data_IF_205798224535
#
_entry.id   IF_205798224535
#
_cell.length_a   1.000
_cell.length_b   1.000
_cell.length_c   1.000
_cell.angle_alpha   90.00
_cell.angle_beta   90.00
_cell.angle_gamma   90.00
#
_symmetry.space_group_name_H-M   'P 1'
#
loop_
_entity.id
_entity.type
_entity.pdbx_description
1 polymer ?
#
# COMPACT_ATOMS: atom_id res chain seq x y z
N UNK A 1 5.02 10.09 15.36
CA UNK A 1 6.29 10.47 15.20
C UNK A 1 6.19 8.76 14.17
N UNK A 2 7.15 8.68 12.65
CA UNK A 2 7.02 7.72 11.99
C UNK A 2 7.75 6.25 12.72
N UNK A 3 6.69 5.41 12.17
CA UNK A 3 6.86 4.31 13.07
C UNK A 3 8.32 3.63 12.60
N UNK A 4 9.28 3.11 13.55
CA UNK A 4 10.11 2.60 13.52
C UNK A 4 10.44 1.23 12.75
N UNK A 5 11.28 1.79 11.64
CA UNK A 5 11.93 0.81 11.09
C UNK A 5 11.72 -0.98 11.07
N UNK A 6 10.81 -1.85 10.96
CA UNK A 6 11.12 -4.11 11.41
C UNK A 6 12.21 -4.17 10.56
N UNK A 7 12.76 -5.13 10.72
CA UNK A 7 13.82 -5.88 10.48
C UNK A 7 13.36 -7.78 10.84
N UNK A 8 12.76 -7.47 12.29
CA UNK A 8 12.31 -8.94 12.65
C UNK A 8 10.38 -8.26 12.69
N UNK A 9 9.52 -8.86 12.24
CA UNK A 9 8.03 -8.82 12.63
C UNK A 9 8.15 -9.83 14.09
N UNK A 10 7.49 -9.08 15.13
CA UNK A 10 6.54 -10.05 16.10
C UNK A 10 5.68 -11.21 15.15
N UNK A 11 5.83 -12.29 16.27
CA UNK A 11 4.88 -12.83 15.54
C UNK A 11 3.10 -13.01 15.76
N UNK A 12 2.28 -13.35 14.86
CA UNK A 12 0.76 -12.67 14.88
C UNK A 12 0.33 -12.67 16.40
N UNK A 13 0.66 -13.99 16.95
CA UNK A 13 -0.47 -13.69 18.58
C UNK A 13 0.07 -13.39 19.28
N UNK A 14 1.29 -12.83 19.42
CA UNK A 14 1.83 -12.29 20.54
C UNK A 14 2.00 -11.03 20.35
N UNK A 15 2.25 -10.50 19.17
CA UNK A 15 2.28 -8.72 18.66
C UNK A 15 0.90 -7.87 19.27
N UNK A 16 -0.54 -9.00 19.49
CA UNK A 16 -1.76 -7.90 19.96
C UNK A 16 -1.54 -8.22 21.86
N UNK A 17 -0.53 -8.51 22.49
CA UNK A 17 -0.33 -8.59 23.87
C UNK A 17 0.72 -7.09 24.03
N UNK A 18 0.60 -6.19 22.80
CA UNK A 18 2.29 -5.10 23.12
C UNK A 18 1.22 -4.25 21.98
N UNK A 19 2.30 -2.92 22.32
CA UNK A 19 2.13 -1.81 21.85
C UNK A 19 3.65 -1.08 21.38
N UNK A 20 4.65 -1.94 21.21
CA UNK A 20 5.79 -1.20 20.75
C UNK A 20 5.45 -1.20 18.90
N UNK A 21 6.39 -0.41 18.44
CA UNK A 21 5.47 -0.10 16.74
C UNK A 21 5.81 -1.43 15.80
N UNK A 22 6.73 -2.05 16.10
CA UNK A 22 6.82 -3.87 15.62
C UNK A 22 6.18 -4.83 15.69
N UNK A 23 4.83 -4.51 17.12
CA UNK A 23 3.62 -5.24 17.54
C UNK A 23 2.65 -4.37 16.70
N UNK A 24 2.55 -3.09 16.40
CA UNK A 24 1.55 -2.40 15.77
C UNK A 24 1.45 -2.66 14.80
N UNK A 25 2.84 -2.94 13.98
CA UNK A 25 2.72 -3.20 12.29
C UNK A 25 2.19 -4.60 12.45
N UNK A 26 3.08 -5.33 12.58
CA UNK A 26 2.54 -6.82 12.87
C UNK A 26 1.10 -7.29 13.37
N UNK A 27 0.33 -5.79 14.12
CA UNK A 27 -1.23 -5.97 14.03
C UNK A 27 -1.82 -5.67 12.74
N UNK A 28 -1.17 -4.50 12.48
CA UNK A 28 -2.01 -3.79 10.83
C UNK A 28 -1.73 -5.00 10.23
N UNK A 29 -0.92 -5.85 9.78
CA UNK A 29 -0.18 -6.80 8.64
C UNK A 29 -1.09 -8.34 8.92
N UNK A 30 -1.65 -8.31 10.03
CA UNK A 30 -2.68 -9.77 10.45
C UNK A 30 -3.85 -8.90 9.77
N UNK A 31 -4.64 -8.07 10.56
CA UNK A 31 -5.45 -7.79 10.03
C UNK A 31 -6.20 -7.37 8.77
N UNK A 32 -5.23 -7.11 7.59
CA UNK A 32 -5.25 -6.66 6.44
C UNK A 32 -5.41 -8.14 5.74
N UNK A 33 -4.10 -8.74 6.09
CA UNK A 33 -4.01 -10.16 5.50
C UNK A 33 -5.22 -11.08 5.64
N UNK A 34 -5.82 -11.18 7.12
CA UNK A 34 -7.19 -11.60 7.22
C UNK A 34 -8.48 -11.22 6.35
N UNK A 35 -8.10 -10.05 5.96
CA UNK A 35 -9.40 -9.18 5.29
C UNK A 35 -8.89 -9.28 3.48
N UNK A 36 -7.70 -9.91 2.98
CA UNK A 36 -7.48 -10.16 1.81
C UNK A 36 -7.20 -12.05 1.91
N UNK A 37 -7.47 -12.57 2.82
CA UNK A 37 -7.96 -14.19 2.50
C UNK A 37 -9.48 -14.23 2.49
N UNK A 38 -10.17 -13.65 3.57
CA UNK A 38 -11.47 -13.26 3.64
C UNK A 38 -12.18 -13.02 1.91
N UNK A 39 -11.91 -12.21 1.77
CA UNK A 39 -12.18 -11.89 0.03
C UNK A 39 -11.66 -12.75 -0.80
N UNK A 40 -10.78 -13.35 -0.85
CA UNK A 40 -9.95 -14.37 -1.82
C UNK A 40 -9.03 -13.79 -2.65
N UNK A 41 -8.12 -12.83 -1.98
CA UNK A 41 -7.36 -11.99 -2.96
C UNK A 41 -6.29 -13.01 -3.71
N UNK A 42 -5.94 -13.91 -3.16
CA UNK A 42 -4.61 -14.60 -3.24
C UNK A 42 -5.08 -15.59 -4.73
N UNK A 43 -6.79 -16.31 -4.71
CA UNK A 43 -7.59 -17.01 -5.92
C UNK A 43 -7.60 -16.29 -6.83
N UNK A 44 -7.86 -14.70 -6.68
CA UNK A 44 -8.25 -14.07 -7.79
C UNK A 44 -6.76 -13.74 -8.87
N UNK A 45 -5.80 -13.45 -7.59
CA UNK A 45 -4.48 -13.25 -7.79
C UNK A 45 -4.50 -14.28 -9.21
N UNK A 46 -4.11 -15.59 -8.79
CA UNK A 46 -3.66 -17.07 -9.24
C UNK A 46 -4.05 -16.99 -10.76
N UNK A 47 -5.64 -17.15 -10.67
CA UNK A 47 -6.44 -17.04 -11.78
C UNK A 47 -5.91 -15.49 -13.07
N UNK A 48 -6.24 -14.55 -12.35
CA UNK A 48 -5.45 -13.39 -13.03
C UNK A 48 -3.98 -13.81 -13.79
N UNK A 49 -3.27 -14.30 -13.21
CA UNK A 49 -2.02 -14.61 -13.53
C UNK A 49 -1.73 -15.75 -14.54
N UNK A 50 -2.44 -16.53 -14.69
CA UNK A 50 -2.57 -17.60 -15.61
C UNK A 50 -2.34 -19.51 -14.84
N UNK A 51 -2.54 -19.46 -13.55
CA UNK A 51 -2.51 -20.23 -12.72
C UNK A 51 -1.46 -20.37 -11.53
N UNK A 52 -1.45 -21.91 -10.91
CA UNK A 52 -0.85 -21.71 -9.77
C UNK A 52 0.60 -21.79 -9.50
N UNK A 53 1.32 -21.69 -10.41
CA UNK A 53 2.81 -21.11 -10.41
C UNK A 53 3.23 -19.97 -10.68
N UNK A 54 1.99 -18.85 -10.38
CA UNK A 54 2.31 -17.40 -10.82
C UNK A 54 2.07 -16.65 -9.35
N UNK A 55 2.67 -15.66 -9.00
CA UNK A 55 2.74 -15.61 -7.80
C UNK A 55 1.30 -15.21 -6.76
N UNK A 56 1.07 -15.08 -5.78
CA UNK A 56 -0.09 -14.81 -4.56
C UNK A 56 -0.11 -13.40 -4.69
N UNK A 57 -1.01 -12.99 -4.22
CA UNK A 57 -1.09 -11.33 -3.68
C UNK A 57 -0.41 -11.47 -2.48
N UNK A 58 -0.47 -12.23 -1.40
CA UNK A 58 0.17 -12.53 -0.31
C UNK A 58 1.06 -13.83 -0.70
N UNK A 59 2.79 -13.58 -0.46
CA UNK A 59 3.54 -14.91 -0.46
C UNK A 59 3.28 -15.81 0.86
N UNK A 60 2.96 -16.82 0.30
CA UNK A 60 2.94 -17.93 1.51
C UNK A 60 3.70 -18.07 2.51
N UNK A 61 4.76 -17.82 2.22
CA UNK A 61 6.34 -17.62 2.99
C UNK A 61 5.98 -16.46 4.22
N UNK A 62 5.49 -15.46 3.76
CA UNK A 62 5.13 -14.10 4.91
C UNK A 62 4.36 -14.82 5.38
N UNK A 63 3.26 -15.17 5.01
CA UNK A 63 1.70 -15.56 5.95
C UNK A 63 2.01 -16.74 7.16
N UNK A 64 2.97 -17.65 6.84
CA UNK A 64 4.15 -18.31 7.40
C UNK A 64 4.78 -17.99 8.55
N UNK A 65 5.35 -17.02 8.46
CA UNK A 65 6.34 -16.25 9.13
C UNK A 65 5.02 -15.34 10.56
N UNK A 66 4.37 -14.79 9.89
CA UNK A 66 3.37 -14.21 10.94
C UNK A 66 2.44 -15.05 11.50
N UNK A 67 2.62 -16.72 11.21
CA UNK A 67 2.06 -17.52 11.89
C UNK A 67 0.22 -17.55 11.76
N UNK A 68 0.05 -16.70 10.16
CA UNK A 68 -1.70 -16.70 9.98
C UNK A 68 -1.76 -17.79 9.78
N UNK A 69 -3.18 -18.47 10.11
CA UNK A 69 -3.81 -19.50 10.22
C UNK A 69 -4.41 -19.31 8.45
N UNK A 70 -4.99 -20.30 7.57
CA UNK A 70 -5.58 -19.82 6.34
C UNK A 70 -6.86 -19.87 6.85
N UNK A 71 -7.26 -19.03 6.06
CA UNK A 71 -9.04 -18.58 5.97
C UNK A 71 -9.65 -19.08 4.30
N UNK A 72 -10.83 -19.94 4.49
CA UNK A 72 -12.20 -19.94 3.25
C UNK A 72 -12.05 -18.44 3.62
N UNK A 73 -12.49 -18.38 2.25
CA UNK A 73 -13.51 -17.25 1.46
C UNK A 73 -14.55 -17.26 1.95
N UNK A 74 -15.29 -15.78 2.84
CA UNK A 74 -16.89 -15.62 3.71
C UNK A 74 -17.75 -15.10 2.64
N UNK A 75 -18.20 -15.26 2.19
CA UNK A 75 -19.64 -14.92 1.09
C UNK A 75 -20.24 -14.13 2.11
N UNK A 76 -20.57 -12.68 1.92
CA UNK A 76 -21.77 -12.01 2.32
C UNK A 76 -21.30 -11.15 3.39
N UNK A 77 -22.41 -10.65 3.98
CA UNK A 77 -22.12 -9.61 5.27
C UNK A 77 -22.86 -10.29 6.17
N UNK A 78 -21.84 -10.27 7.15
CA UNK A 78 -22.38 -10.62 9.12
C UNK A 78 -23.12 -9.36 9.68
N UNK A 79 -23.55 -9.94 10.15
CA UNK A 79 -24.73 -9.04 11.33
C UNK A 79 -23.65 -8.62 12.53
N UNK A 80 -22.75 -7.67 11.99
CA UNK A 80 -21.96 -7.07 12.63
C UNK A 80 -22.72 -6.12 14.37
N UNK A 81 -23.69 -5.70 14.31
CA UNK A 81 -24.21 -5.11 15.68
C UNK A 81 -24.20 -6.61 16.44
N UNK A 82 -24.96 -7.55 16.33
CA UNK A 82 -25.43 -8.90 16.74
C UNK A 82 -23.61 -9.23 17.27
N UNK A 83 -23.06 -9.60 16.13
CA UNK A 83 -21.34 -10.09 16.82
C UNK A 83 -20.79 -9.39 17.78
N UNK A 84 -20.67 -7.80 18.07
CA UNK A 84 -20.41 -7.59 19.00
C UNK A 84 -20.51 -7.72 19.98
N UNK A 85 -21.99 -7.39 20.27
CA UNK A 85 -22.44 -7.85 21.52
C UNK A 85 -22.66 -9.05 22.14
N UNK A 86 -22.68 -10.13 21.30
CA UNK A 86 -21.72 -11.26 21.92
C UNK A 86 -20.42 -10.75 22.63
N UNK A 87 -19.58 -10.50 21.86
CA UNK A 87 -18.09 -10.17 21.97
C UNK A 87 -17.95 -9.69 22.89
N UNK A 88 -18.79 -8.16 23.32
CA UNK A 88 -18.50 -7.29 24.29
C UNK A 88 -18.96 -8.10 25.33
N UNK A 89 -20.08 -9.00 25.42
CA UNK A 89 -20.93 -9.50 26.75
C UNK A 89 -19.43 -10.53 27.24
N UNK A 90 -19.19 -11.41 26.08
CA UNK A 90 -17.88 -12.16 26.59
C UNK A 90 -17.11 -11.63 27.68
N UNK A 91 -16.29 -10.18 27.06
CA UNK A 91 -15.23 -9.46 27.73
C UNK A 91 -15.47 -8.60 28.47
N UNK A 92 -17.12 -8.61 29.33
CA UNK A 92 -17.25 -7.67 29.63
C UNK A 92 -17.14 -6.23 29.47
N UNK A 93 -17.41 -6.53 28.47
CA UNK A 93 -17.36 -4.78 27.69
C UNK A 93 -18.64 -3.68 27.63
N UNK A 94 -18.56 -2.35 27.78
CA UNK A 94 -19.43 -1.81 27.46
C UNK A 94 -19.91 -1.52 26.19
N UNK A 95 -21.12 -2.25 26.00
CA UNK A 95 -22.00 -2.02 24.88
C UNK A 95 -22.15 -0.44 24.24
N UNK A 96 -21.36 0.28 23.62
CA UNK A 96 -21.39 1.65 23.02
C UNK A 96 -22.82 1.83 22.81
N UNK A 97 -23.44 3.21 23.21
CA UNK A 97 -24.84 3.52 22.92
C UNK A 97 -24.82 4.28 21.23
N UNK A 98 -25.86 4.13 20.50
CA UNK A 98 -25.72 4.76 18.92
C UNK A 98 -25.37 6.01 19.47
N UNK A 99 -25.48 6.93 19.95
CA UNK A 99 -25.25 8.23 20.12
C UNK A 99 -23.86 8.70 20.54
N UNK A 100 -23.11 7.66 20.97
CA UNK A 100 -21.34 8.14 21.03
C UNK A 100 -20.75 8.14 20.13
N UNK A 101 -19.86 9.27 19.02
CA UNK A 101 -19.24 9.16 18.50
C UNK A 101 -18.10 9.04 18.90
N UNK A 102 -17.81 8.85 19.49
CA UNK A 102 -15.86 8.15 19.67
C UNK A 102 -16.27 6.65 19.91
N UNK A 103 -16.13 5.83 19.22
CA UNK A 103 -15.49 4.23 19.98
C UNK A 103 -14.73 4.45 21.43
N UNK A 104 -15.36 4.00 22.34
CA UNK A 104 -14.59 3.93 23.70
C UNK A 104 -13.50 3.07 23.35
N UNK A 105 -12.21 3.92 23.36
CA UNK A 105 -10.97 2.37 23.83
C UNK A 105 -11.33 1.58 24.18
N UNK A 106 -10.77 0.40 24.13
CA UNK A 106 -10.52 -0.73 24.94
C UNK A 106 -8.76 -0.62 25.30
N UNK A 107 -8.60 -0.54 26.69
CA UNK A 107 -7.45 -0.11 27.01
C UNK A 107 -6.85 -1.68 27.69
N UNK A 108 -7.54 -2.51 27.83
CA UNK A 108 -6.69 -3.96 27.80
C UNK A 108 -6.30 -4.79 27.41
N UNK A 109 -5.06 -4.83 26.86
CA UNK A 109 -4.33 -5.16 26.14
C UNK A 109 -4.45 -7.33 26.12
N UNK A 110 -5.03 -7.56 27.07
CA UNK A 110 -5.13 -8.54 27.63
C UNK A 110 -6.88 -9.37 26.48
N UNK A 111 -7.54 -8.43 26.40
CA UNK A 111 -8.91 -8.65 25.43
C UNK A 111 -7.94 -9.09 23.84
N UNK A 112 -7.43 -7.96 23.85
CA UNK A 112 -6.71 -8.17 22.66
C UNK A 112 -5.59 -9.44 22.29
N UNK A 113 -5.19 -10.01 22.89
CA UNK A 113 -4.16 -10.88 22.62
C UNK A 113 -4.89 -12.00 22.91
N UNK A 114 -6.44 -12.37 23.91
CA UNK A 114 -7.23 -13.41 24.01
C UNK A 114 -7.42 -13.97 22.52
N UNK A 115 -8.67 -12.50 22.42
CA UNK A 115 -9.20 -12.47 21.15
C UNK A 115 -8.23 -12.90 19.78
N UNK A 116 -7.46 -12.49 19.75
CA UNK A 116 -5.96 -13.05 18.93
C UNK A 116 -5.61 -14.46 18.81
N UNK A 117 -5.54 -14.76 20.76
CA UNK A 117 -4.95 -16.42 20.50
C UNK A 117 -5.96 -17.18 19.88
N UNK A 118 -7.19 -16.89 20.41
CA UNK A 118 -8.53 -18.09 19.75
C UNK A 118 -8.30 -18.22 18.30
N UNK A 119 -8.52 -16.01 18.00
CA UNK A 119 -8.61 -16.75 16.06
C UNK A 119 -7.39 -17.41 15.31
N UNK A 120 -5.85 -17.12 16.08
CA UNK A 120 -4.76 -18.18 16.16
C UNK A 120 -5.00 -19.95 15.84
N UNK A 121 -5.76 -20.57 17.09
CA UNK A 121 -5.88 -21.67 17.85
C UNK A 121 -7.20 -21.83 16.55
N UNK A 122 -8.58 -21.44 16.71
CA UNK A 122 -9.61 -21.94 15.52
C UNK A 122 -9.27 -21.52 13.87
N UNK A 123 -8.44 -20.89 13.43
CA UNK A 123 -8.33 -20.16 12.20
C UNK A 123 -9.53 -20.05 11.26
N UNK A 124 -10.87 -19.55 11.94
CA UNK A 124 -12.15 -19.63 11.71
C UNK A 124 -12.35 -18.35 10.86
N UNK A 125 -13.37 -18.09 9.83
CA UNK A 125 -14.15 -16.54 9.54
C UNK A 125 -14.72 -15.91 10.72
N UNK A 126 -15.53 -16.71 11.82
CA UNK A 126 -16.18 -16.46 12.92
C UNK A 126 -14.99 -15.41 13.46
N UNK A 127 -13.83 -16.07 13.84
CA UNK A 127 -12.67 -15.40 15.19
C UNK A 127 -12.19 -14.38 14.56
N UNK A 128 -11.93 -14.76 13.43
CA UNK A 128 -10.92 -13.45 12.66
C UNK A 128 -11.81 -12.24 12.33
N UNK A 129 -13.17 -12.45 12.50
CA UNK A 129 -14.54 -10.82 12.49
C UNK A 129 -14.27 -10.64 13.86
N UNK A 130 -14.45 -11.87 14.79
CA UNK A 130 -14.42 -11.06 16.10
C UNK A 130 -12.94 -9.80 16.55
N UNK A 131 -11.63 -10.28 15.49
CA UNK A 131 -10.46 -9.87 16.60
C UNK A 131 -10.96 -8.40 15.56
N UNK A 132 -11.31 -8.81 14.19
CA UNK A 132 -11.61 -7.43 13.43
C UNK A 132 -12.51 -6.50 14.55
N UNK A 133 -13.28 -6.88 14.74
CA UNK A 133 -14.13 -6.02 15.53
C UNK A 133 -13.66 -5.52 16.36
N UNK A 134 -12.96 -6.15 17.92
CA UNK A 134 -12.29 -6.06 18.49
C UNK A 134 -11.11 -4.86 18.16
N UNK A 135 -10.56 -4.54 17.46
CA UNK A 135 -9.60 -4.00 16.95
C UNK A 135 -9.80 -2.38 16.60
N UNK A 136 -11.06 -2.33 16.11
CA UNK A 136 -11.86 -1.05 15.90
C UNK A 136 -11.50 -0.15 16.95
N UNK A 137 -11.56 -0.89 18.40
CA UNK A 137 -11.82 0.03 19.23
C UNK A 137 -10.45 -0.08 19.82
N UNK A 138 -9.18 0.21 19.50
CA UNK A 138 -7.59 -0.08 19.18
C UNK A 138 -7.37 1.32 20.18
N UNK A 139 -6.23 1.47 21.08
CA UNK A 139 -5.81 2.95 21.11
C UNK A 139 -4.90 3.17 19.91
N UNK A 140 -4.10 2.50 19.23
CA UNK A 140 -3.52 2.68 18.25
C UNK A 140 -4.38 2.93 16.75
N UNK A 141 -3.89 3.95 16.09
CA UNK A 141 -5.37 4.34 15.18
C UNK A 141 -4.72 3.79 13.93
N UNK A 142 -3.60 3.01 13.60
CA UNK A 142 -3.41 1.90 12.19
C UNK A 142 -3.89 0.49 12.33
N UNK A 143 -4.05 0.45 13.57
CA UNK A 143 -4.48 -1.23 14.20
C UNK A 143 -6.20 -0.94 13.93
N UNK A 144 -6.66 0.62 14.41
CA UNK A 144 -7.87 0.42 13.80
C UNK A 144 -8.16 0.94 12.02
N UNK A 145 -8.00 1.86 11.87
CA UNK A 145 -8.24 1.76 9.97
C UNK A 145 -7.62 0.16 9.67
N UNK A 146 -6.54 -0.52 9.99
CA UNK A 146 -6.38 -1.60 9.14
C UNK A 146 -7.36 -2.84 9.25
N UNK A 147 -7.83 -2.80 10.31
CA UNK A 147 -9.39 -3.41 10.99
C UNK A 147 -11.05 -3.11 9.94
N UNK A 148 -10.91 -1.62 10.06
CA UNK A 148 -11.79 -1.11 9.22
C UNK A 148 -12.02 -1.35 7.68
N UNK A 149 -10.24 -1.82 7.22
CA UNK A 149 -9.84 -1.70 5.86
C UNK A 149 -10.28 -3.33 5.39
N UNK A 150 -10.03 -4.17 6.26
CA UNK A 150 -10.11 -5.69 6.54
C UNK A 150 -11.72 -6.17 6.78
N UNK A 151 -12.18 -5.29 7.13
CA UNK A 151 -13.52 -5.40 7.49
C UNK A 151 -14.74 -4.66 7.18
N UNK A 152 -14.42 -3.85 6.21
CA UNK A 152 -15.59 -3.08 5.16
C UNK A 152 -16.14 -4.04 4.40
N UNK A 153 -15.98 -5.00 3.86
CA UNK A 153 -17.12 -5.56 2.38
C UNK A 153 -17.54 -6.83 3.53
N UNK A 154 -17.22 -7.12 4.76
CA UNK A 154 -17.79 -8.17 5.66
C UNK A 154 -18.58 -7.57 6.60
N UNK A 155 -18.79 -6.42 6.92
CA UNK A 155 -19.61 -5.99 7.78
C UNK A 155 -20.72 -5.57 7.33
N UNK A 156 -21.69 -5.53 7.62
CA UNK A 156 -23.38 -4.71 7.95
C UNK A 156 -23.21 -3.53 8.04
N UNK A 157 -22.25 -2.73 9.09
CA UNK A 157 -22.32 -1.65 8.91
C UNK A 157 -21.49 -0.68 8.91
N UNK A 158 -21.39 -0.59 7.24
CA UNK A 158 -20.36 0.14 6.56
C UNK A 158 -19.90 1.59 6.88
N UNK A 159 -20.90 2.22 6.91
CA UNK A 159 -20.97 3.60 7.39
C UNK A 159 -20.10 4.05 8.73
N UNK A 160 -19.99 3.03 9.44
CA UNK A 160 -19.35 2.94 10.48
C UNK A 160 -17.63 2.55 10.08
N UNK A 161 -17.25 1.58 9.59
CA UNK A 161 -16.06 1.76 8.93
C UNK A 161 -15.20 3.10 8.00
N UNK A 162 -16.24 3.53 6.93
CA UNK A 162 -16.48 4.91 6.46
C UNK A 162 -15.86 5.85 7.08
N UNK A 163 -16.58 6.09 8.29
CA UNK A 163 -15.87 7.05 8.85
C UNK A 163 -14.39 6.98 9.84
N UNK A 164 -14.43 5.85 10.00
CA UNK A 164 -13.02 5.35 10.82
C UNK A 164 -11.94 5.58 9.52
N UNK A 165 -11.94 5.20 8.07
CA UNK A 165 -11.19 4.97 7.49
C UNK A 165 -11.21 6.55 7.09
N UNK A 166 -12.33 7.46 7.06
CA UNK A 166 -12.05 9.12 6.68
C UNK A 166 -11.20 9.50 7.90
N UNK A 167 -11.67 9.36 8.43
CA UNK A 167 -10.52 9.79 9.94
C UNK A 167 -8.90 9.51 10.08
N UNK A 168 -8.72 8.50 9.58
CA UNK A 168 -7.53 7.93 9.48
C UNK A 168 -6.95 8.61 7.77
N UNK A 169 -7.64 9.31 7.47
CA UNK A 169 -6.83 10.03 6.09
C UNK A 169 -6.49 11.33 6.63
N UNK A 170 -6.84 11.98 7.86
CA UNK A 170 -6.11 12.84 8.11
C UNK A 170 -5.03 13.14 9.13
N UNK A 171 -4.65 11.29 9.48
CA UNK A 171 -3.84 11.02 10.24
C UNK A 171 -2.19 12.19 9.84
N UNK A 172 -1.77 12.42 10.66
CA UNK A 172 0.22 12.96 10.38
C UNK A 172 0.77 11.87 10.02
N UNK A 173 0.60 10.56 10.34
CA UNK A 173 1.50 9.21 10.14
C UNK A 173 1.04 8.93 8.87
N UNK A 174 1.69 9.03 7.60
CA UNK A 174 2.09 8.73 6.14
C UNK A 174 1.25 7.54 6.01
N UNK A 175 1.47 6.33 7.15
CA UNK A 175 1.35 4.95 6.53
C UNK A 175 -0.13 4.60 6.30
N UNK A 176 -0.70 5.18 7.97
CA UNK A 176 -2.00 5.22 8.35
C UNK A 176 -2.92 6.14 7.38
N UNK A 177 -2.64 7.32 6.98
CA UNK A 177 -3.26 7.89 5.81
C UNK A 177 -3.59 6.82 4.49
N UNK A 178 -1.82 6.56 3.81
CA UNK A 178 -2.41 5.99 2.65
C UNK A 178 -3.58 4.34 3.01
N UNK A 179 -2.76 3.73 3.73
CA UNK A 179 -3.62 2.67 3.99
C UNK A 179 -5.62 3.48 4.07
N UNK A 180 -5.87 4.12 4.73
CA UNK A 180 -7.25 4.72 5.17
C UNK A 180 -7.67 4.87 3.56
N UNK A 181 -6.72 6.26 3.07
CA UNK A 181 -7.32 6.59 1.66
C UNK A 181 -7.52 5.32 0.52
N UNK A 182 -6.60 4.43 0.89
CA UNK A 182 -6.40 3.11 -0.10
C UNK A 182 -7.55 2.46 0.17
N UNK A 183 -8.09 2.07 0.98
CA UNK A 183 -9.12 1.49 1.65
C UNK A 183 -10.60 2.00 1.27
N UNK A 184 -10.42 2.82 1.55
CA UNK A 184 -11.60 4.32 1.83
C UNK A 184 -12.02 4.26 -0.08
N UNK A 185 -11.37 4.10 -0.95
CA UNK A 185 -11.33 4.11 -2.30
C UNK A 185 -12.57 2.71 -2.61
N UNK A 186 -12.39 1.59 -1.70
CA UNK A 186 -13.34 0.36 -2.10
C UNK A 186 -13.99 0.85 -1.54
N UNK A 187 -14.50 1.08 -0.48
CA UNK A 187 -15.41 1.44 1.04
C UNK A 187 -16.25 2.55 0.41
N UNK A 188 -16.14 3.66 -0.07
CA UNK A 188 -16.84 4.88 -0.45
C UNK A 188 -15.97 5.79 -1.20
N UNK A 189 -15.71 5.52 -2.92
CA UNK A 189 -15.16 6.02 -3.86
C UNK A 189 -15.45 7.66 -4.19
N UNK A 190 -16.82 7.82 -4.00
CA UNK A 190 -17.29 9.28 -4.00
C UNK A 190 -16.80 10.17 -2.61
N UNK A 191 -16.15 9.80 -1.70
CA UNK A 191 -15.96 10.28 -0.49
C UNK A 191 -15.12 11.77 -0.92
N UNK A 192 -15.84 12.49 -0.55
CA UNK A 192 -15.17 14.28 -0.68
C UNK A 192 -13.47 14.36 -0.64
N UNK A 193 -13.38 13.49 0.68
CA UNK A 193 -11.63 13.66 1.16
C UNK A 193 -11.11 12.96 0.16
N UNK A 194 -11.39 11.95 -0.51
CA UNK A 194 -10.49 11.34 -1.62
C UNK A 194 -10.05 12.54 -2.70
N UNK A 195 -10.90 13.20 -3.19
CA UNK A 195 -10.82 14.29 -4.10
C UNK A 195 -9.76 15.74 -3.37
N UNK A 196 -9.96 15.69 -2.20
CA UNK A 196 -8.81 17.28 -1.69
C UNK A 196 -7.33 16.49 -1.72
N UNK A 197 -7.68 15.29 -1.35
CA UNK A 197 -5.82 14.39 -1.31
C UNK A 197 -4.88 14.38 -3.08
N UNK A 198 -5.58 14.44 -3.54
CA UNK A 198 -5.80 14.38 -5.28
C UNK A 198 -4.74 16.24 -5.44
N UNK A 199 -4.02 15.91 -5.86
CA UNK A 199 -3.17 17.19 -6.74
C UNK A 199 -3.94 17.54 -7.85
N UNK A 200 -3.45 18.65 -8.37
CA UNK A 200 -3.20 19.37 -9.38
C UNK A 200 -2.37 18.81 -10.73
N UNK A 201 -2.74 17.93 -12.01
CA UNK A 201 -1.42 17.71 -12.52
C UNK A 201 -0.93 19.34 -13.43
N UNK A 202 0.43 19.15 -13.10
CA UNK A 202 1.22 20.18 -13.65
C UNK A 202 1.17 20.03 -14.88
N UNK A 203 0.88 21.36 -15.64
CA UNK A 203 0.69 21.21 -16.96
C UNK A 203 2.89 21.37 -17.42
N UNK A 204 3.00 20.72 -18.51
CA UNK A 204 4.45 20.88 -19.23
C UNK A 204 4.49 22.51 -19.56
N UNK A 205 5.82 22.81 -19.57
CA UNK A 205 6.23 23.96 -20.15
C UNK A 205 7.09 23.07 -21.50
N UNK A 206 7.64 24.09 -22.21
CA UNK A 206 9.23 23.11 -22.74
C UNK A 206 10.16 23.65 -22.78
N UNK A 207 10.79 22.54 -22.63
CA UNK A 207 12.61 23.32 -22.54
C UNK A 207 13.71 21.62 -22.78
N UNK A 208 14.54 22.35 -23.62
CA UNK A 208 14.92 20.95 -24.37
C UNK A 208 16.28 20.39 -23.46
N UNK A 209 16.37 19.19 -24.66
CA UNK A 209 17.29 17.89 -24.30
C UNK A 209 18.26 17.20 -23.49
N UNK A 210 17.87 16.10 -22.56
CA UNK A 210 19.19 15.50 -22.34
C UNK A 210 18.70 13.92 -22.41
N UNK A 211 19.45 13.07 -21.96
CA UNK A 211 19.05 11.82 -21.55
C UNK A 211 19.07 12.00 -20.11
N UNK A 212 17.62 12.58 -19.24
CA UNK A 212 17.86 12.68 -18.08
C UNK A 212 17.17 11.43 -17.57
N UNK A 213 17.20 11.21 -15.95
CA UNK A 213 16.64 10.45 -14.89
C UNK A 213 15.22 11.27 -14.35
N UNK A 214 14.58 10.29 -14.53
CA UNK A 214 12.95 11.22 -14.24
C UNK A 214 12.50 10.91 -12.69
N UNK A 215 11.71 11.26 -11.77
CA UNK A 215 11.21 10.39 -10.70
C UNK A 215 9.77 11.14 -11.03
N UNK A 216 8.66 9.49 -10.58
CA UNK A 216 7.49 10.04 -10.77
C UNK A 216 6.84 9.35 -9.36
N UNK A 217 6.04 9.93 -8.79
CA UNK A 217 5.36 10.11 -7.03
C UNK A 217 4.10 8.86 -7.34
N UNK A 218 3.76 8.73 -6.35
CA UNK A 218 2.46 7.50 -6.29
C UNK A 218 1.28 8.22 -6.25
N UNK A 219 0.29 7.40 -5.94
CA UNK A 219 -0.95 7.87 -5.14
C UNK A 219 -0.85 8.75 -4.16
N UNK A 220 -1.66 9.81 -3.97
CA UNK A 220 -1.83 10.68 -2.51
C UNK A 220 -0.48 11.38 -2.49
N UNK A 221 -0.10 11.03 -3.39
CA UNK A 221 2.19 12.02 -3.19
C UNK A 221 1.63 13.03 -4.02
N UNK A 222 1.05 14.07 -4.85
CA UNK A 222 1.37 14.98 -5.94
C UNK A 222 1.92 16.27 -5.22
N UNK A 223 1.82 16.05 -3.58
CA UNK A 223 1.76 17.34 -2.66
C UNK A 223 3.01 16.95 -2.32
N UNK A 224 3.59 15.87 -1.79
CA UNK A 224 4.85 15.04 -1.12
C UNK A 224 6.14 15.72 -1.08
N UNK A 225 6.27 16.26 -0.56
CA UNK A 225 7.80 17.01 -1.01
C UNK A 225 9.17 16.37 -1.54
N UNK A 226 9.10 15.03 -1.34
CA UNK A 226 10.27 14.24 -1.12
C UNK A 226 10.41 14.03 -3.08
N UNK A 227 9.88 13.41 -3.56
CA UNK A 227 9.61 13.49 -5.05
C UNK A 227 9.99 14.78 -5.91
N UNK A 228 10.15 15.99 -5.46
CA UNK A 228 9.86 17.21 -5.86
C UNK A 228 11.39 17.95 -6.10
N UNK A 229 12.11 18.76 -6.64
CA UNK A 229 12.98 19.33 -7.10
C UNK A 229 13.17 20.07 -5.25
N UNK A 230 14.75 19.46 -4.86
CA UNK A 230 14.85 20.28 -3.51
C UNK A 230 14.12 19.58 -2.35
N UNK A 231 13.16 18.41 -2.85
CA UNK A 231 12.64 17.11 -1.63
C UNK A 231 14.38 16.76 -0.69
N UNK A 232 13.92 15.68 -0.27
CA UNK A 232 14.94 15.07 0.61
C UNK A 232 15.33 13.53 -0.34
N UNK A 233 14.25 13.10 -1.23
CA UNK A 233 14.76 11.59 -1.42
C UNK A 233 15.15 12.37 -2.88
N UNK A 234 14.87 13.21 -3.77
CA UNK A 234 15.12 14.00 -5.11
C UNK A 234 16.77 14.56 -4.85
N UNK A 235 16.52 15.57 -3.83
CA UNK A 235 18.29 15.91 -3.21
C UNK A 235 19.56 14.97 -3.26
N UNK A 236 18.91 13.69 -2.68
CA UNK A 236 19.67 12.41 -2.41
C UNK A 236 20.06 11.59 -3.72
N UNK A 237 19.12 11.56 -4.74
CA UNK A 237 19.49 10.70 -6.00
C UNK A 237 19.89 11.76 -6.57
N UNK A 238 19.79 13.01 -6.94
CA UNK A 238 20.57 14.11 -7.50
C UNK A 238 22.05 13.99 -7.34
N UNK A 239 22.39 13.92 -6.09
CA UNK A 239 23.63 14.36 -5.71
C UNK A 239 24.44 12.97 -5.37
N UNK A 240 24.12 11.57 -5.45
CA UNK A 240 24.88 10.39 -4.88
C UNK A 240 24.04 9.73 -5.68
N UNK A 241 23.08 9.44 -6.60
CA UNK A 241 23.18 8.11 -7.35
C UNK A 241 23.01 8.33 -8.90
N UNK A 242 21.88 9.42 -9.29
CA UNK A 242 21.79 9.85 -11.37
C UNK A 242 22.09 11.50 -10.66
N UNK A 243 23.52 12.11 -11.35
CA UNK A 243 23.52 13.49 -11.56
C UNK A 243 22.91 14.10 -12.12
N UNK A 244 21.98 12.75 -13.50
CA UNK A 244 21.46 13.72 -14.72
C UNK A 244 19.69 13.44 -14.47
N UNK A 245 19.62 13.64 -12.88
CA UNK A 245 17.90 13.60 -12.12
C UNK A 245 17.32 14.71 -13.12
N UNK A 246 16.52 15.24 -13.66
CA UNK A 246 15.16 15.85 -13.37
C UNK A 246 14.72 17.00 -12.53
N UNK A 247 15.65 18.50 -12.78
CA UNK A 247 15.37 19.15 -11.53
C UNK A 247 14.39 20.52 -11.63
N UNK A 248 13.88 20.68 -13.10
CA UNK A 248 12.74 21.72 -13.10
C UNK A 248 11.55 21.62 -12.91
N UNK A 249 11.17 23.01 -13.08
CA UNK A 249 9.93 23.15 -12.56
C UNK A 249 8.52 22.15 -13.71
N UNK A 250 8.91 22.09 -14.73
CA UNK A 250 7.98 21.38 -16.15
C UNK A 250 8.35 20.00 -15.59
N UNK A 251 8.67 19.84 -14.58
CA UNK A 251 8.97 18.05 -14.45
C UNK A 251 7.18 17.05 -14.98
N UNK A 252 7.34 16.26 -14.80
CA UNK A 252 5.91 15.74 -15.12
C UNK A 252 5.74 15.49 -13.70
N UNK A 253 4.47 15.63 -13.87
CA UNK A 253 3.60 15.10 -12.18
C UNK A 253 2.27 14.99 -12.81
N UNK A 254 1.33 14.22 -11.70
CA UNK A 254 -0.10 13.87 -12.05
C UNK A 254 -0.93 14.10 -10.91
N UNK A 255 -1.80 13.59 -10.65
CA UNK A 255 -3.33 13.86 -9.64
C UNK A 255 -2.80 12.92 -8.86
N UNK A 256 -2.38 12.15 -8.65
CA UNK A 256 -1.95 10.98 -7.57
C UNK A 256 -3.47 10.51 -7.51
N UNK A 257 -4.95 10.54 -8.37
CA UNK A 257 -5.56 9.32 -7.87
C UNK A 257 -5.43 8.10 -8.12
N UNK A 258 -6.38 7.26 -7.24
CA UNK A 258 -6.67 6.29 -7.22
C UNK A 258 -7.43 5.10 -8.53
N UNK A 259 -7.86 6.06 -9.03
CA UNK A 259 -8.79 5.21 -10.38
C UNK A 259 -7.97 4.72 -11.62
N UNK A 260 -8.35 3.91 -11.96
CA UNK A 260 -7.79 3.56 -13.72
C UNK A 260 -7.77 4.69 -14.33
N UNK A 261 -8.79 5.69 -14.91
CA UNK A 261 -8.84 6.77 -15.59
C UNK A 261 -7.66 7.65 -15.33
N UNK A 262 -7.53 7.67 -13.93
CA UNK A 262 -6.00 9.25 -13.85
C UNK A 262 -4.65 8.20 -13.91
N UNK A 263 -4.50 7.29 -13.56
CA UNK A 263 -3.31 6.41 -14.47
C UNK A 263 -3.52 6.53 -16.09
N UNK A 264 -4.39 6.05 -16.23
CA UNK A 264 -4.42 5.94 -17.93
C UNK A 264 -4.22 6.93 -18.65
N UNK A 265 -4.63 8.11 -17.93
CA UNK A 265 -4.43 10.06 -18.40
C UNK A 265 -3.54 9.88 -17.68
N UNK A 266 -2.79 10.09 -16.97
CA UNK A 266 -1.40 9.93 -16.54
C UNK A 266 -0.01 9.41 -17.72
N UNK A 267 -0.64 8.40 -17.91
CA UNK A 267 0.21 7.65 -19.00
C UNK A 267 0.42 8.80 -20.14
N UNK A 268 -0.46 8.80 -20.83
CA UNK A 268 -0.91 9.43 -22.00
C UNK A 268 -0.03 11.12 -22.01
N UNK A 269 -0.12 11.49 -20.70
CA UNK A 269 0.52 12.83 -20.52
C UNK A 269 1.86 12.40 -20.06
N UNK A 270 2.15 11.73 -19.77
CA UNK A 270 3.45 11.40 -19.74
C UNK A 270 4.40 11.20 -21.41
N UNK A 271 3.75 10.50 -21.71
CA UNK A 271 3.96 10.08 -23.53
C UNK A 271 4.34 11.52 -24.04
N UNK A 272 3.15 12.65 -23.83
CA UNK A 272 3.22 13.69 -24.24
C UNK A 272 4.62 14.70 -23.91
N UNK A 273 4.46 14.51 -22.42
CA UNK A 273 5.43 15.10 -22.20
C UNK A 273 7.18 15.09 -22.24
N UNK A 274 7.54 13.47 -22.66
CA UNK A 274 8.54 13.26 -23.08
C UNK A 274 9.02 13.75 -24.55
N UNK A 275 7.63 13.51 -25.28
CA UNK A 275 8.19 14.12 -26.67
C UNK A 275 7.92 14.88 -26.93
N UNK A 276 7.07 16.41 -25.86
CA UNK A 276 7.54 17.91 -25.91
C UNK A 276 8.83 18.95 -25.60
N UNK A 277 9.66 17.62 -24.84
CA UNK A 277 11.00 17.68 -23.84
C UNK A 277 11.90 17.15 -24.52
N UNK A 278 11.40 16.13 -25.94
CA UNK A 278 12.95 15.25 -26.30
C UNK A 278 13.31 14.41 -25.92
N UNK A 279 12.95 13.67 -24.79
CA UNK A 279 13.79 12.94 -23.63
C UNK A 279 13.35 11.44 -23.61
N UNK A 280 13.39 11.40 -25.05
CA UNK A 280 12.75 9.58 -25.79
C UNK A 280 13.99 8.67 -25.02
N UNK A 281 14.05 7.44 -24.71
CA UNK A 281 14.96 6.84 -23.66
C UNK A 281 15.35 7.52 -22.41
N UNK A 282 14.81 8.64 -21.94
CA UNK A 282 15.02 8.77 -20.51
C UNK A 282 14.97 7.42 -19.23
N UNK A 283 15.62 7.26 -18.03
CA UNK A 283 15.64 6.41 -17.25
C UNK A 283 14.46 7.35 -16.20
N UNK A 284 13.70 6.10 -15.39
CA UNK A 284 12.39 6.47 -15.02
C UNK A 284 12.78 5.88 -13.26
N UNK A 285 12.79 6.37 -12.05
CA UNK A 285 11.94 5.73 -11.16
C UNK A 285 11.03 6.81 -10.27
N UNK A 286 9.96 5.41 -10.20
CA UNK A 286 8.57 5.31 -9.83
C UNK A 286 8.23 4.74 -8.49
N UNK A 287 7.17 5.26 -7.63
CA UNK A 287 7.03 4.69 -6.57
C UNK A 287 5.28 4.93 -7.12
N UNK A 288 5.34 3.05 -6.21
CA UNK A 288 4.32 2.83 -6.47
C UNK A 288 3.29 3.03 -7.32
N UNK A 289 2.18 3.17 -7.37
CA UNK A 289 1.31 3.10 -8.87
C UNK A 289 1.91 4.47 -9.51
N UNK A 290 2.97 4.91 -9.32
CA UNK A 290 3.82 5.91 -10.40
C UNK A 290 4.19 4.74 -11.46
N UNK A 291 4.95 3.54 -11.20
CA UNK A 291 5.24 2.50 -11.41
C UNK A 291 4.21 1.70 -12.89
N UNK A 292 3.08 1.73 -12.11
CA UNK A 292 2.34 1.36 -13.19
C UNK A 292 1.35 2.44 -14.25
N UNK A 293 1.83 3.75 -13.76
CA UNK A 293 1.79 5.11 -15.05
C UNK A 293 2.40 4.48 -16.44
N UNK A 294 3.93 4.22 -15.86
CA UNK A 294 4.89 4.25 -16.84
C UNK A 294 4.44 2.42 -17.62
N UNK A 295 3.95 1.47 -16.91
CA UNK A 295 4.00 -0.06 -17.65
C UNK A 295 2.41 0.87 -18.88
N UNK A 296 1.46 1.40 -18.86
CA UNK A 296 0.72 1.82 -19.12
C UNK A 296 1.26 2.79 -20.65
N UNK A 297 1.97 3.78 -20.21
CA UNK A 297 3.24 4.96 -21.08
C UNK A 297 3.88 4.08 -21.91
N UNK A 298 4.42 2.76 -21.52
CA UNK A 298 5.19 1.81 -22.53
C UNK A 298 3.99 0.81 -23.39
N UNK A 299 2.82 1.04 -22.95
CA UNK A 299 1.89 0.08 -23.91
C UNK A 299 0.92 1.53 -24.80
N UNK A 300 1.21 2.69 -24.37
CA UNK A 300 0.79 4.07 -25.31
C UNK A 300 2.56 3.97 -26.19
N UNK A 301 3.74 3.52 -26.52
CA UNK A 301 4.54 3.71 -27.61
C UNK A 301 5.76 4.40 -26.63
N UNK A 302 5.88 4.90 -25.58
CA UNK A 302 6.64 4.96 -24.75
C UNK A 302 8.16 4.18 -24.64
N UNK A 303 8.99 4.72 -25.82
CA UNK A 303 10.32 4.07 -25.23
C UNK A 303 11.37 4.90 -24.05
N UNK A 304 11.67 4.16 -23.23
CA UNK A 304 12.67 4.03 -21.98
C UNK A 304 14.07 3.42 -21.92
N UNK A 305 14.93 4.25 -21.34
CA UNK A 305 16.35 3.46 -20.63
C UNK A 305 15.83 2.48 -19.69
N UNK A 306 16.18 3.03 -18.25
CA UNK A 306 15.85 2.16 -17.07
C UNK A 306 14.98 2.25 -16.60
N UNK A 307 14.13 1.31 -15.94
CA UNK A 307 12.97 1.92 -15.26
C UNK A 307 12.93 1.03 -13.46
N UNK A 308 13.62 1.87 -12.75
CA UNK A 308 13.38 1.57 -11.27
C UNK A 308 12.13 1.78 -10.81
N UNK A 309 11.24 0.62 -10.19
CA UNK A 309 10.54 0.59 -9.27
C UNK A 309 10.03 0.46 -7.69
N UNK A 310 9.98 1.22 -7.13
CA UNK A 310 9.85 1.34 -5.38
C UNK A 310 8.52 1.52 -4.68
N UNK A 311 8.27 -0.11 -4.39
CA UNK A 311 7.14 -0.29 -4.23
C UNK A 311 5.83 -0.48 -4.65
N UNK A 312 6.16 -0.90 -5.82
CA UNK A 312 5.06 -1.11 -6.92
C UNK A 312 3.95 -2.16 -6.77
N UNK A 313 2.67 -1.39 -7.07
CA UNK A 313 1.82 -2.92 -6.56
C UNK A 313 1.25 -3.81 -7.64
N UNK A 314 1.41 -4.86 -7.92
CA UNK A 314 1.61 -5.82 -9.07
C UNK A 314 -0.29 -5.87 -9.41
N UNK A 315 -0.83 -5.11 -9.94
CA UNK A 315 -2.19 -5.73 -10.80
C UNK A 315 -2.43 -6.03 -12.19
N UNK A 316 -1.99 -7.68 -12.01
CA UNK A 316 -2.20 -8.65 -13.54
C UNK A 316 -3.52 -8.44 -13.44
N UNK A 317 -3.99 -8.90 -15.27
CA UNK A 317 -3.28 -8.68 -16.12
C UNK A 317 -3.25 -7.20 -16.48
N UNK A 318 -4.39 -5.61 -15.62
CA UNK A 318 -4.44 -4.58 -15.80
C UNK A 318 -3.14 -3.60 -15.82
N UNK A 319 -2.26 -4.05 -15.36
CA UNK A 319 -0.75 -2.99 -15.50
C UNK A 319 0.57 -4.50 -15.86
N UNK A 320 0.86 -4.54 -17.10
CA UNK A 320 2.41 -5.11 -17.44
C UNK A 320 2.95 -4.20 -18.70
N UNK A 321 4.25 -3.86 -18.74
CA UNK A 321 5.33 -3.23 -19.03
C UNK A 321 5.40 -3.97 -20.46
N UNK A 322 5.48 -2.89 -21.31
CA UNK A 322 5.97 -3.64 -22.81
C UNK A 322 7.49 -3.11 -22.83
N UNK A 323 7.78 -4.39 -22.86
CA UNK A 323 9.48 -4.85 -22.43
C UNK A 323 9.62 -4.71 -24.00
N UNK A 324 9.30 -4.15 -25.10
CA UNK A 324 9.89 -3.51 -26.22
C UNK A 324 10.05 -2.38 -26.16
N UNK A 325 9.84 -1.63 -25.17
CA UNK A 325 9.55 -0.41 -25.12
C UNK A 325 10.88 0.24 -24.22
N UNK A 326 11.66 -1.08 -23.65
CA UNK A 326 12.58 -0.78 -22.47
C UNK A 326 13.49 -1.50 -22.78
N UNK A 327 14.78 -0.22 -23.22
CA UNK A 327 15.90 -0.21 -23.59
C UNK A 327 17.28 -1.03 -22.78
N UNK A 328 17.32 -0.97 -21.45
CA UNK A 328 18.35 -1.32 -20.18
C UNK A 328 17.59 -2.59 -19.78
N UNK A 329 16.74 -2.13 -18.35
CA UNK A 329 16.40 -3.22 -17.52
C UNK A 329 15.55 -2.44 -16.85
N UNK A 330 15.03 -3.13 -15.78
CA UNK A 330 13.62 -3.29 -15.20
C UNK A 330 14.06 -3.77 -13.98
N UNK A 331 14.36 -2.87 -12.67
CA UNK A 331 14.45 -3.42 -11.29
C UNK A 331 13.42 -2.81 -10.67
N UNK A 332 12.93 -3.92 -9.17
CA UNK A 332 12.13 -3.70 -8.61
C UNK A 332 12.85 -3.44 -7.16
N UNK A 333 12.86 -2.29 -6.24
CA UNK A 333 12.68 -2.08 -4.80
C UNK A 333 11.25 -2.02 -4.10
N UNK A 334 11.91 -3.59 -2.95
CA UNK A 334 10.31 -3.67 -2.05
C UNK A 334 10.73 -3.83 -1.00
N UNK A 335 10.47 -3.99 0.15
CA UNK A 335 10.29 -4.25 1.46
C UNK A 335 9.32 -5.49 1.49
N UNK A 336 9.38 -6.68 2.79
CA UNK A 336 9.03 -7.46 3.21
C UNK A 336 7.20 -6.99 3.38
N UNK A 337 5.78 -7.87 2.93
CA UNK A 337 4.73 -7.48 3.44
C UNK A 337 4.13 -6.19 3.60
N UNK A 338 4.57 -5.73 2.30
CA UNK A 338 3.99 -4.13 2.39
C UNK A 338 2.61 -3.66 2.51
N UNK A 339 2.26 -3.26 3.57
CA UNK A 339 1.02 -2.71 4.31
C UNK A 339 -0.01 -2.20 2.91
N UNK A 340 0.67 -1.05 2.20
CA UNK A 340 -0.17 -0.47 1.58
C UNK A 340 -0.61 -0.82 0.18
N UNK A 341 0.06 -2.05 -0.74
CA UNK A 341 0.07 -3.03 -1.61
C UNK A 341 -0.81 -3.54 -0.92
N UNK A 342 -0.87 -4.17 0.08
CA UNK A 342 -2.36 -5.61 0.66
C UNK A 342 -3.55 -4.75 0.74
N UNK A 343 -3.37 -3.18 1.30
CA UNK A 343 -4.18 -2.60 1.57
C UNK A 343 -5.28 -2.05 -0.38
N UNK A 344 -4.36 -1.55 -1.12
CA UNK A 344 -4.70 -1.54 -3.10
C UNK A 344 -4.64 -2.81 -2.91
N UNK A 345 -5.09 -4.14 -2.70
CA UNK A 345 -5.08 -5.66 -3.12
C UNK A 345 -4.44 -5.62 -4.15
N UNK A 346 -3.38 -5.34 -4.02
CA UNK A 346 -1.70 -5.87 -5.39
C UNK A 346 -1.41 -6.49 -4.37
N UNK A 347 -1.15 -7.44 -5.67
CA UNK A 347 0.25 -8.51 -5.44
C UNK A 347 1.61 -7.92 -4.90
N UNK A 348 2.38 -8.59 -4.05
CA UNK A 348 3.69 -8.29 -3.12
C UNK A 348 4.90 -8.40 -4.40
N UNK A 349 4.58 -9.09 -5.17
CA UNK A 349 6.21 -9.26 -6.07
C UNK A 349 5.34 -9.65 -7.37
N UNK A 350 6.46 -8.97 -8.12
CA UNK A 350 6.26 -9.20 -9.45
C UNK A 350 7.24 -10.90 -10.09
N UNK A 351 6.15 -11.27 -10.78
CA UNK A 351 6.82 -12.75 -10.85
C UNK A 351 6.97 -13.17 -13.04
N UNK A 352 7.48 -11.57 -13.32
CA UNK A 352 7.23 -11.54 -14.31
C UNK A 352 8.96 -11.42 -15.11
N UNK A 353 9.19 -12.08 -16.33
CA UNK A 353 10.09 -12.18 -17.21
C UNK A 353 10.47 -10.57 -17.28
N UNK A 354 12.13 -10.58 -16.80
CA UNK A 354 12.78 -9.10 -17.72
C UNK A 354 12.64 -8.46 -16.31
N UNK A 355 11.83 -8.33 -15.20
CA UNK A 355 11.95 -7.71 -14.24
C UNK A 355 13.12 -8.74 -12.90
N UNK A 356 14.15 -7.53 -12.33
CA UNK A 356 14.72 -7.64 -11.22
C UNK A 356 14.26 -7.84 -10.22
N UNK A 357 13.81 -8.18 -9.36
CA UNK A 357 13.36 -8.10 -7.55
C UNK A 357 14.23 -7.93 -6.51
N UNK A 358 14.09 -7.20 -6.04
CA UNK A 358 15.15 -6.66 -4.75
C UNK A 358 14.24 -6.13 -3.90
N UNK A 359 14.44 -7.89 -2.52
CA UNK A 359 13.37 -7.36 -1.15
C UNK A 359 14.70 -6.35 -0.12
N UNK A 360 14.21 -5.63 0.15
CA UNK A 360 14.97 -4.80 1.64
C UNK A 360 14.38 -5.77 2.32
N UNK A 361 15.50 -6.26 3.66
CA UNK A 361 15.46 -6.37 4.82
C UNK A 361 14.73 -5.90 5.65
N UNK A 362 13.90 -5.04 5.16
CA UNK A 362 12.74 -4.27 6.11
C UNK A 362 11.40 -5.20 6.13
N UNK A 363 10.39 -4.60 6.64
CA UNK A 363 8.96 -5.20 6.77
C UNK A 363 8.17 -3.97 7.10
N UNK A 364 6.88 -3.99 6.26
CA UNK A 364 5.75 -3.32 6.57
C UNK A 364 5.49 -1.78 5.83
N UNK A 365 7.24 -1.46 5.68
CA UNK A 365 7.00 0.08 5.32
C UNK A 365 7.08 0.66 4.26
N UNK A 366 5.94 1.02 3.50
CA UNK A 366 5.88 1.17 1.75
C UNK A 366 6.78 2.41 1.79
N UNK A 367 7.32 3.16 2.84
CA UNK A 367 7.94 4.05 2.06
C UNK A 367 9.27 4.28 2.22
N UNK A 368 9.70 3.05 2.90
CA UNK A 368 11.01 3.00 2.99
C UNK A 368 12.01 3.02 2.01
N UNK A 369 11.19 2.37 0.74
CA UNK A 369 12.03 2.35 -0.67
C UNK A 369 12.43 3.90 -0.65
N UNK A 370 11.63 4.75 -1.04
CA UNK A 370 12.06 5.95 -1.10
C UNK A 370 12.88 6.70 -0.03
N UNK A 371 13.20 6.21 1.13
CA UNK A 371 14.09 7.30 2.10
C UNK A 371 15.68 6.43 1.96
N UNK A 372 16.33 8.19 1.53
CA UNK A 372 17.73 8.02 1.68
C UNK A 372 19.10 7.50 3.00
N UNK A 373 18.29 7.47 4.10
CA UNK A 373 18.95 7.00 5.12
C UNK A 373 18.56 5.43 4.37
N UNK A 374 18.11 4.56 3.95
CA UNK A 374 17.52 3.15 3.73
C UNK A 374 18.09 3.00 2.67
N UNK A 375 18.24 4.00 1.43
CA UNK A 375 19.13 3.59 -0.02
C UNK A 375 20.78 3.64 0.88
N UNK A 376 21.08 4.61 1.70
CA UNK A 376 22.51 4.29 2.34
C UNK A 376 22.98 2.91 2.91
N UNK A 377 21.96 2.80 3.94
CA UNK A 377 22.08 1.78 4.62
C UNK A 377 22.21 0.71 4.16
N UNK A 378 21.68 0.36 3.08
CA UNK A 378 21.44 -0.95 2.64
C UNK A 378 22.02 -1.08 0.71
N UNK A 379 23.00 -0.16 0.97
CA UNK A 379 23.39 0.22 -0.62
C UNK A 379 22.88 -0.33 -1.55
N UNK A 380 21.46 0.26 -1.76
CA UNK A 380 20.74 0.57 -2.85
C UNK A 380 21.03 0.92 -4.56
N UNK A 381 21.93 1.89 -4.61
CA UNK A 381 22.73 2.22 -5.56
C UNK A 381 23.07 0.88 -6.31
N UNK A 382 23.98 0.06 -5.59
CA UNK A 382 24.73 -1.28 -6.08
C UNK A 382 23.64 -1.86 -6.85
N UNK A 383 22.19 -2.22 -6.49
CA UNK A 383 21.39 -3.08 -6.98
C UNK A 383 20.41 -2.62 -7.87
N UNK A 384 20.72 -1.16 -8.59
CA UNK A 384 19.98 -1.12 -9.55
C UNK A 384 20.83 -0.49 -10.61
#
# INVERSE_FOLDING_TARGET
MPFQIVREPIAGPLSFARSDDAAILTQAAVLLAIGAQLRGDNKRFRVASGGPAASAAIPDEELKLLGLPPLGESLGRIDSAHNRQLLFSRYKLPVPSPAVLTETVIEDLNVFADVAKTHFSEGSSKSAIDLMEICLRHRNELVRVSAAAAYSEHSSELDRLIRILDAGTHSTENLVRSIAATALTFAAPDNARLKEMQGIARQSGATGAGHTTMLIHGTWAQNSPWWQPGGDFHTYILQSVRPDLYSKQDRFGWSGGYSDAARALAASDLVTWVQNHKEQGLDLITHSHGGNIVFLATQNGLDMGELILLSCPVHVPKYQPDMAHIHKKVVSIRVHFDLVILADRGGQRFNFPGITENVLPIWFDHFATHNPDVWRQHNVPAMI
#
